data_IF_423668015371
#
_entry.id   IF_423668015371
#
_cell.length_a   1.000
_cell.length_b   1.000
_cell.length_c   1.000
_cell.angle_alpha   90.00
_cell.angle_beta   90.00
_cell.angle_gamma   90.00
#
_symmetry.space_group_name_H-M   'P 1'
#
loop_
_entity.id
_entity.type
_entity.pdbx_description
1 polymer ?
#
# COMPACT_ATOMS: atom_id res chain seq x y z
N UNK A 1 2.23 -12.42 1.43
CA UNK A 1 0.73 -12.50 1.17
C UNK A 1 -0.44 -11.42 1.39
N UNK A 2 -0.40 -10.84 -0.28
CA UNK A 2 -1.08 -9.65 -0.47
C UNK A 2 -2.49 -9.66 -0.06
N UNK A 3 -3.09 -10.89 -0.65
CA UNK A 3 -4.65 -11.07 -1.12
C UNK A 3 -4.95 -12.84 -0.44
N UNK A 4 -6.30 -12.25 0.17
CA UNK A 4 -6.50 -13.59 1.12
C UNK A 4 -8.27 -13.73 0.32
N UNK A 5 -8.42 -14.94 -0.46
CA UNK A 5 -9.81 -15.46 -0.85
C UNK A 5 -10.59 -16.50 -0.08
N UNK A 6 -11.71 -15.54 0.38
CA UNK A 6 -12.31 -16.67 1.65
C UNK A 6 -13.62 -17.04 0.55
N UNK A 7 -14.26 -18.29 0.81
CA UNK A 7 -14.87 -19.43 0.25
C UNK A 7 -16.23 -19.75 1.10
N UNK A 8 -17.06 -19.19 1.37
CA UNK A 8 -18.14 -20.07 1.77
C UNK A 8 -19.13 -20.47 1.39
N UNK A 9 -20.31 -21.46 2.30
CA UNK A 9 -21.00 -22.42 1.54
C UNK A 9 -22.11 -21.31 0.77
N UNK A 10 -22.54 -20.16 1.34
CA UNK A 10 -23.66 -19.48 1.16
C UNK A 10 -22.69 -18.82 -0.40
N UNK A 11 -21.62 -18.50 -0.57
CA UNK A 11 -20.86 -17.80 -1.37
C UNK A 11 -20.97 -18.56 -2.70
N UNK A 12 -20.91 -19.59 -2.84
CA UNK A 12 -20.96 -20.75 -3.80
C UNK A 12 -22.74 -20.69 -3.60
N UNK A 13 -23.26 -21.07 -3.28
CA UNK A 13 -24.85 -20.77 -4.22
C UNK A 13 -25.11 -19.21 -4.55
N UNK A 14 -23.85 -18.36 -4.17
CA UNK A 14 -24.23 -17.28 -4.86
C UNK A 14 -23.31 -17.24 -6.15
N UNK A 15 -22.48 -17.69 -6.56
CA UNK A 15 -21.35 -18.06 -7.54
C UNK A 15 -20.42 -16.91 -7.01
N UNK A 16 -20.08 -16.67 -6.09
CA UNK A 16 -19.13 -15.25 -5.65
C UNK A 16 -18.01 -16.21 -4.65
N UNK A 17 -16.95 -15.31 -4.18
CA UNK A 17 -16.10 -15.28 -3.53
C UNK A 17 -15.57 -13.96 -2.90
N UNK A 18 -15.22 -14.09 -1.83
CA UNK A 18 -14.65 -12.73 -0.59
C UNK A 18 -12.99 -12.51 -0.75
N UNK A 19 -12.80 -11.10 -1.46
CA UNK A 19 -11.46 -11.32 -1.46
C UNK A 19 -11.10 -10.51 -0.40
N UNK A 20 -9.73 -10.24 0.39
CA UNK A 20 -9.50 -9.16 1.63
C UNK A 20 -8.30 -8.77 1.23
N UNK A 21 -8.09 -7.87 1.24
CA UNK A 21 -6.81 -6.96 0.94
C UNK A 21 -5.68 -7.00 1.68
N UNK A 22 -4.67 -7.24 2.14
CA UNK A 22 -3.41 -6.75 3.19
C UNK A 22 -3.46 -6.13 3.54
N UNK A 23 -2.77 -5.38 2.58
CA UNK A 23 -2.53 -3.38 2.77
C UNK A 23 -3.78 -2.40 3.77
N UNK A 24 -5.03 -2.70 2.91
CA UNK A 24 -5.92 -1.96 3.85
C UNK A 24 -6.95 -2.89 4.96
N UNK A 25 -6.75 -4.43 4.85
CA UNK A 25 -7.83 -4.61 5.29
C UNK A 25 -9.10 -5.20 4.49
N UNK A 26 -9.63 -4.59 3.12
CA UNK A 26 -10.89 -4.08 2.48
C UNK A 26 -11.39 -5.67 1.89
N UNK A 27 -12.35 -5.72 2.70
CA UNK A 27 -13.30 -6.98 1.87
C UNK A 27 -14.31 -6.71 0.69
N UNK A 28 -13.93 -7.34 -0.49
CA UNK A 28 -14.64 -7.09 -1.32
C UNK A 28 -15.43 -8.51 -2.38
N UNK A 29 -16.64 -8.45 -2.48
CA UNK A 29 -17.34 -9.65 -3.13
C UNK A 29 -16.98 -9.51 -4.53
N UNK A 30 -16.81 -10.78 -4.97
CA UNK A 30 -16.34 -10.92 -6.39
C UNK A 30 -16.81 -11.74 -6.70
N UNK A 31 -17.29 -12.14 -8.03
CA UNK A 31 -18.27 -13.18 -8.67
C UNK A 31 -17.47 -14.21 -9.05
N UNK A 32 -17.34 -15.09 -9.45
CA UNK A 32 -16.32 -16.13 -9.80
C UNK A 32 -16.23 -15.84 -11.14
N UNK A 33 -16.95 -15.48 -11.72
CA UNK A 33 -17.21 -15.16 -13.66
C UNK A 33 -16.21 -13.83 -13.97
N UNK A 34 -15.81 -13.43 -12.40
CA UNK A 34 -14.82 -12.18 -13.23
C UNK A 34 -13.33 -11.89 -12.23
N UNK A 35 -13.35 -12.79 -11.51
CA UNK A 35 -12.32 -13.81 -10.43
C UNK A 35 -11.11 -13.10 -11.58
N UNK A 36 -10.71 -13.78 -12.97
CA UNK A 36 -9.81 -13.74 -13.35
C UNK A 36 -9.14 -12.21 -13.96
N UNK A 37 -9.91 -11.36 -13.61
CA UNK A 37 -10.40 -10.17 -14.07
C UNK A 37 -9.45 -9.15 -13.08
N UNK A 38 -10.53 -9.59 -11.92
CA UNK A 38 -10.34 -8.55 -10.69
C UNK A 38 -9.26 -8.70 -9.77
N UNK A 39 -8.43 -10.25 -9.97
CA UNK A 39 -7.52 -10.39 -9.22
C UNK A 39 -6.54 -9.48 -9.79
N UNK A 40 -6.21 -9.37 -11.01
CA UNK A 40 -5.04 -9.00 -11.30
C UNK A 40 -5.01 -7.09 -10.92
N UNK A 41 -6.52 -6.69 -11.37
CA UNK A 41 -6.27 -5.36 -10.75
C UNK A 41 -6.38 -4.83 -9.64
N UNK A 42 -6.50 -5.72 -8.78
CA UNK A 42 -6.29 -5.50 -7.45
C UNK A 42 -5.09 -5.74 -6.37
N UNK A 43 -4.23 -6.89 -7.56
CA UNK A 43 -2.93 -6.50 -7.08
C UNK A 43 -1.82 -5.34 -7.70
N UNK A 44 -2.90 -5.16 -8.41
CA UNK A 44 -1.92 -3.90 -9.32
C UNK A 44 -2.10 -2.36 -8.40
N UNK A 45 -3.70 -2.30 -7.92
CA UNK A 45 -3.84 -1.46 -6.76
C UNK A 45 -2.93 -1.39 -5.68
N UNK A 46 -3.04 -2.76 -5.07
CA UNK A 46 -2.39 -3.06 -3.94
C UNK A 46 -0.77 -2.45 -3.99
N UNK A 47 0.13 -2.82 -5.40
CA UNK A 47 1.45 -2.23 -5.65
C UNK A 47 1.31 -0.48 -5.44
N UNK A 48 0.56 0.06 -6.07
CA UNK A 48 0.69 1.37 -6.37
C UNK A 48 0.15 2.18 -4.80
N UNK A 49 -0.56 1.57 -4.52
CA UNK A 49 -1.05 2.22 -2.95
C UNK A 49 0.23 1.82 -2.16
N UNK A 50 0.64 0.87 -2.09
CA UNK A 50 2.09 0.61 -0.97
C UNK A 50 3.38 1.19 -1.87
N UNK A 51 3.46 1.46 -2.90
CA UNK A 51 4.56 2.61 -3.72
C UNK A 51 4.36 4.15 -3.41
N UNK A 52 2.82 4.52 -3.65
CA UNK A 52 2.63 5.71 -3.15
C UNK A 52 2.65 5.97 -1.59
N UNK A 53 2.34 5.40 -0.68
CA UNK A 53 2.20 5.30 0.92
C UNK A 53 4.09 5.39 1.03
N UNK A 54 5.03 4.70 0.32
CA UNK A 54 6.58 4.33 0.79
C UNK A 54 6.84 5.95 0.38
N UNK A 55 6.85 6.34 -1.13
CA UNK A 55 7.15 7.27 -1.76
C UNK A 55 6.59 8.78 -1.43
N UNK A 56 5.53 8.54 -0.52
CA UNK A 56 5.23 10.37 0.31
C UNK A 56 5.75 9.91 1.64
N UNK A 57 5.57 8.47 2.53
CA UNK A 57 7.05 8.69 3.62
C UNK A 57 7.83 8.93 3.38
N UNK A 58 8.93 8.48 2.22
CA UNK A 58 10.17 8.79 1.81
C UNK A 58 10.49 10.49 1.72
N UNK A 59 9.59 11.19 0.80
CA UNK A 59 9.60 12.89 0.80
C UNK A 59 9.12 13.48 2.03
N UNK A 60 8.34 12.98 2.49
CA UNK A 60 7.78 13.55 4.38
C UNK A 60 9.64 13.65 4.80
N UNK A 61 9.67 12.36 4.92
CA UNK A 61 10.65 12.64 6.06
C UNK A 61 12.30 12.66 4.96
N UNK A 62 12.88 13.51 4.40
CA UNK A 62 13.54 13.58 3.07
C UNK A 62 13.23 15.61 3.41
N UNK A 63 14.84 15.80 4.14
CA UNK A 63 15.05 17.72 4.21
C UNK A 63 15.82 18.18 3.39
N UNK A 64 15.49 19.18 2.59
CA UNK A 64 16.32 19.78 1.80
C UNK A 64 17.46 21.17 3.27
N UNK A 65 18.87 20.95 3.10
CA UNK A 65 19.35 21.60 3.95
C UNK A 65 20.38 22.83 3.56
N UNK A 66 21.07 23.90 3.80
CA UNK A 66 21.64 24.77 2.97
C UNK A 66 22.96 24.96 3.97
N UNK A 67 23.07 24.21 5.22
CA UNK A 67 24.03 24.51 6.00
C UNK A 67 24.34 23.03 6.77
N UNK A 68 25.73 23.64 7.45
CA UNK A 68 25.81 21.96 8.15
C UNK A 68 25.13 22.25 9.87
N UNK A 69 24.84 23.78 9.71
CA UNK A 69 23.86 23.80 11.36
C UNK A 69 22.83 22.91 11.41
N UNK A 70 21.96 23.74 10.01
CA UNK A 70 20.70 23.28 10.12
C UNK A 70 20.43 21.56 9.51
N UNK A 71 21.60 20.61 8.67
CA UNK A 71 21.97 19.43 8.91
C UNK A 71 22.13 18.88 10.25
N UNK A 72 22.63 19.74 11.21
CA UNK A 72 22.95 18.58 12.70
C UNK A 72 21.72 19.17 13.29
N UNK A 73 20.59 20.01 13.29
CA UNK A 73 19.61 19.97 14.15
C UNK A 73 18.28 19.49 13.77
N UNK A 74 18.18 18.79 12.16
CA UNK A 74 17.43 18.25 11.89
C UNK A 74 17.71 16.53 12.07
N UNK A 75 18.94 16.24 11.99
CA UNK A 75 19.33 15.03 12.45
C UNK A 75 19.71 14.58 13.95
N UNK A 76 19.67 15.37 14.79
CA UNK A 76 18.81 15.54 16.70
C UNK A 76 17.93 15.20 16.56
N UNK A 77 16.92 15.78 15.76
CA UNK A 77 15.63 15.71 16.26
C UNK A 77 14.87 15.11 15.32
N UNK A 78 14.61 15.40 14.14
CA UNK A 78 13.42 15.11 13.07
C UNK A 78 13.75 13.18 12.54
N UNK A 79 15.82 13.32 12.22
CA UNK A 79 16.25 12.38 11.48
C UNK A 79 15.12 12.37 9.91
N UNK A 80 15.86 11.43 9.61
CA UNK A 80 15.42 11.19 8.07
C UNK A 80 16.78 11.11 6.83
N UNK A 81 15.83 11.38 5.83
CA UNK A 81 17.24 11.71 4.78
C UNK A 81 17.36 13.42 4.23
N UNK A 82 18.59 13.72 4.00
CA UNK A 82 19.00 14.78 4.01
C UNK A 82 19.41 15.26 2.59
N UNK A 83 19.46 16.42 1.88
CA UNK A 83 19.48 16.60 0.84
C UNK A 83 19.90 18.13 0.62
N UNK A 84 21.43 18.04 0.56
CA UNK A 84 22.36 19.30 -0.04
C UNK A 84 22.96 19.15 -0.71
N UNK A 85 22.96 20.60 -1.34
CA UNK A 85 23.26 21.66 -3.31
C UNK A 85 24.47 22.18 -2.67
#
# INVERSE_FOLDING_TARGET
MPLRVEIGPKDIEKKQVVVVRRDTGKKENVTQSSLNIKVPEILREIQKNMFEMALKFQQENTHEVKDYEEFKAIMESKKGFIKAF
#
